data_IF_376643734256
#
_entry.id   IF_376643734256
#
_cell.length_a   1.000
_cell.length_b   1.000
_cell.length_c   1.000
_cell.angle_alpha   90.00
_cell.angle_beta   90.00
_cell.angle_gamma   90.00
#
_symmetry.space_group_name_H-M   'P 1'
#
loop_
_entity.id
_entity.type
_entity.pdbx_description
1 polymer ?
#
# COMPACT_ATOMS: atom_id res chain seq x y z
N UNK A 1 -17.36 -18.06 7.41
CA UNK A 1 -18.85 -18.62 7.76
C UNK A 1 -19.77 -16.89 7.95
N UNK A 2 -20.76 -16.98 6.98
CA UNK A 2 -21.77 -15.78 6.38
C UNK A 2 -23.37 -16.25 7.44
N UNK A 3 -23.55 -17.58 7.89
CA UNK A 3 -24.33 -17.87 8.55
C UNK A 3 -25.07 -17.15 9.75
N UNK A 4 -26.33 -16.90 9.65
CA UNK A 4 -26.85 -15.98 10.05
C UNK A 4 -26.29 -14.73 10.37
N UNK A 5 -25.33 -13.70 9.55
CA UNK A 5 -25.13 -12.78 9.49
C UNK A 5 -25.96 -11.66 8.50
N UNK A 6 -26.39 -10.41 8.82
CA UNK A 6 -27.10 -9.21 8.42
C UNK A 6 -25.32 -7.82 7.36
N UNK A 7 -26.02 -7.72 6.40
CA UNK A 7 -25.36 -6.74 5.75
C UNK A 7 -25.43 -5.49 6.70
N UNK A 8 -24.46 -4.41 7.29
CA UNK A 8 -24.48 -3.72 7.88
C UNK A 8 -25.01 -2.47 7.28
N UNK A 9 -25.35 -2.49 6.26
CA UNK A 9 -25.98 -0.91 5.42
C UNK A 9 -27.28 -1.48 5.22
N UNK A 10 -27.69 -1.99 4.39
CA UNK A 10 -29.00 -2.91 4.11
C UNK A 10 -29.54 -3.55 5.25
N UNK A 11 -29.18 -4.14 6.21
CA UNK A 11 -29.88 -5.38 6.72
C UNK A 11 -30.41 -6.67 6.44
N UNK A 12 -29.83 -6.94 5.05
CA UNK A 12 -30.18 -8.40 4.77
C UNK A 12 -29.16 -9.19 4.29
N UNK A 13 -29.65 -10.55 4.54
CA UNK A 13 -28.78 -11.38 4.26
C UNK A 13 -28.34 -11.71 2.66
N UNK A 14 -28.94 -11.50 2.07
CA UNK A 14 -28.89 -11.31 0.48
C UNK A 14 -29.34 -10.21 0.14
N UNK A 15 -28.51 -9.32 -1.13
CA UNK A 15 -28.44 -8.14 -1.15
C UNK A 15 -30.53 -8.25 -2.43
N UNK A 16 -31.07 -6.87 -1.97
CA UNK A 16 -32.66 -7.00 -2.50
C UNK A 16 -32.11 -7.36 -4.30
N UNK A 17 -31.29 -6.73 -4.65
CA UNK A 17 -31.47 -6.37 -6.05
C UNK A 17 -30.61 -7.44 -6.71
N UNK A 18 -29.59 -7.92 -6.24
CA UNK A 18 -28.10 -8.47 -7.25
C UNK A 18 -28.48 -9.75 -6.63
N UNK A 19 -29.03 -10.44 -5.73
CA UNK A 19 -28.83 -11.48 -4.79
C UNK A 19 -27.40 -12.04 -4.57
N UNK A 20 -26.61 -11.13 -4.33
CA UNK A 20 -25.48 -11.36 -3.86
C UNK A 20 -25.39 -11.81 -2.45
N UNK A 21 -23.88 -12.39 -2.10
CA UNK A 21 -23.51 -12.67 -0.54
C UNK A 21 -23.10 -11.81 0.39
N UNK A 22 -22.84 -12.01 1.69
CA UNK A 22 -22.20 -10.89 2.72
C UNK A 22 -20.84 -11.16 2.04
N UNK A 23 -19.87 -10.13 2.33
CA UNK A 23 -18.21 -10.68 1.96
C UNK A 23 -17.98 -9.56 3.19
N UNK A 24 -16.74 -9.96 3.83
CA UNK A 24 -16.03 -9.19 4.63
C UNK A 24 -14.20 -9.30 4.31
N UNK A 25 -13.56 -8.31 3.90
CA UNK A 25 -12.52 -7.72 3.63
C UNK A 25 -11.81 -6.76 4.62
N UNK A 26 -11.93 -6.76 5.49
CA UNK A 26 -11.44 -5.44 6.56
C UNK A 26 -11.27 -6.29 7.52
N UNK A 27 -10.29 -5.50 9.16
CA UNK A 27 -10.17 -5.64 10.49
C UNK A 27 -11.34 -6.52 11.15
N UNK A 28 -12.64 -5.77 11.24
CA UNK A 28 -13.88 -5.86 11.88
C UNK A 28 -13.48 -7.23 12.12
N UNK A 29 -14.39 -7.33 13.48
CA UNK A 29 -14.18 -8.46 14.27
C UNK A 29 -15.69 -9.62 14.60
N UNK A 30 -15.97 -10.29 14.96
CA UNK A 30 -17.29 -11.19 15.59
C UNK A 30 -18.13 -10.74 14.44
N UNK A 31 -19.51 -10.21 14.50
CA UNK A 31 -20.89 -10.16 13.62
C UNK A 31 -20.30 -8.40 12.79
N UNK A 32 -19.52 -7.64 12.75
CA UNK A 32 -19.29 -6.96 12.51
C UNK A 32 -18.48 -6.86 10.87
N UNK A 33 -18.84 -5.79 10.50
CA UNK A 33 -17.99 -5.58 8.97
C UNK A 33 -18.37 -6.48 7.98
N UNK A 34 -19.78 -7.59 8.08
CA UNK A 34 -20.28 -7.99 6.79
C UNK A 34 -20.98 -7.07 6.01
N UNK A 35 -21.21 -7.15 4.63
CA UNK A 35 -21.60 -6.56 3.99
C UNK A 35 -21.84 -7.10 2.42
N UNK A 36 -22.73 -6.65 1.38
CA UNK A 36 -22.58 -6.40 -0.08
C UNK A 36 -21.47 -5.59 -0.65
N UNK A 37 -21.24 -6.28 -1.41
CA UNK A 37 -19.99 -5.21 -2.59
C UNK A 37 -20.69 -4.04 -3.15
N UNK A 38 -21.84 -4.31 -3.42
CA UNK A 38 -22.76 -3.37 -4.31
C UNK A 38 -23.50 -3.00 -2.89
N UNK A 39 -23.97 -2.75 -1.59
CA UNK A 39 -24.17 -1.83 -0.73
C UNK A 39 -22.72 -1.04 -0.43
N UNK A 40 -21.30 -1.41 -0.32
CA UNK A 40 -20.31 -0.55 0.05
C UNK A 40 -20.01 0.31 -1.17
N UNK A 41 -20.25 -0.06 -2.93
CA UNK A 41 -20.22 -0.03 -3.62
C UNK A 41 -21.15 1.76 -3.78
N UNK A 42 -22.20 1.72 -3.63
CA UNK A 42 -23.45 2.61 -3.18
C UNK A 42 -23.07 3.37 -2.13
N UNK A 43 -22.92 2.92 -0.96
CA UNK A 43 -22.35 4.09 0.22
C UNK A 43 -20.78 4.73 -0.43
N UNK A 44 -20.14 4.37 -0.87
CA UNK A 44 -18.79 4.92 -1.69
C UNK A 44 -19.33 6.39 -2.28
N UNK A 45 -20.28 5.81 -3.30
CA UNK A 45 -20.82 6.54 -4.80
C UNK A 45 -22.05 7.79 -3.63
N UNK A 46 -22.70 7.35 -3.14
CA UNK A 46 -23.47 8.81 -2.54
C UNK A 46 -22.42 9.59 -1.98
N UNK A 47 -21.82 9.31 -0.83
CA UNK A 47 -20.63 10.22 -0.49
C UNK A 47 -20.19 11.43 -1.31
N UNK A 48 -19.52 10.39 -2.39
CA UNK A 48 -18.84 11.35 -3.48
C UNK A 48 -19.52 12.27 -4.32
N UNK A 49 -20.96 12.02 -4.18
CA UNK A 49 -21.66 12.61 -5.60
C UNK A 49 -21.92 13.83 -4.32
N UNK A 50 -22.42 13.62 -2.80
CA UNK A 50 -23.18 14.49 -2.20
C UNK A 50 -22.29 15.38 -2.14
N UNK A 51 -20.60 15.31 -1.97
CA UNK A 51 -19.13 16.01 -1.58
C UNK A 51 -19.13 16.94 -2.80
N UNK A 52 -19.24 16.54 -4.15
CA UNK A 52 -19.10 16.94 -5.57
C UNK A 52 -21.11 18.17 -5.51
N UNK A 53 -22.10 17.74 -5.25
CA UNK A 53 -23.10 18.41 -5.60
C UNK A 53 -22.93 19.40 -4.42
N UNK A 54 -22.50 19.39 -3.47
CA UNK A 54 -22.52 20.48 -2.09
C UNK A 54 -21.25 21.20 -2.64
N UNK A 55 -20.26 21.08 -3.26
CA UNK A 55 -19.02 21.74 -3.20
C UNK A 55 -18.40 21.68 -2.05
N UNK A 56 -17.98 20.74 -1.49
CA UNK A 56 -17.12 20.18 -0.08
C UNK A 56 -16.05 20.64 0.03
N UNK A 57 -15.39 21.06 -1.13
CA UNK A 57 -13.20 20.91 -1.72
C UNK A 57 -13.23 19.87 -1.14
N UNK A 58 -11.81 20.29 -1.95
CA UNK A 58 -10.80 18.87 -1.91
C UNK A 58 -10.79 17.65 -0.51
N UNK A 59 -10.30 18.34 0.52
CA UNK A 59 -10.38 17.46 1.71
C UNK A 59 -11.52 16.51 2.00
N UNK A 60 -12.79 17.21 2.02
CA UNK A 60 -13.65 16.63 2.07
C UNK A 60 -14.18 15.49 1.33
N UNK A 61 -13.76 15.87 -0.11
CA UNK A 61 -14.16 14.79 -1.39
C UNK A 61 -12.69 13.70 -1.13
N UNK A 62 -11.78 13.82 -0.58
CA UNK A 62 -10.43 12.70 -0.35
C UNK A 62 -11.16 11.90 0.73
N UNK A 63 -11.67 12.64 1.96
CA UNK A 63 -12.13 11.68 2.82
C UNK A 63 -13.51 10.90 2.47
N UNK A 64 -14.13 11.25 2.03
CA UNK A 64 -15.35 10.54 0.94
C UNK A 64 -14.96 9.93 0.38
N UNK A 65 -13.74 9.64 -0.45
CA UNK A 65 -12.88 9.15 -1.93
C UNK A 65 -12.73 7.77 -1.00
N UNK A 66 -12.11 7.68 0.15
CA UNK A 66 -11.26 6.66 1.08
C UNK A 66 -12.46 5.50 1.41
N UNK A 67 -13.46 6.01 0.88
CA UNK A 67 -14.99 4.30 1.49
C UNK A 67 -15.06 3.58 0.20
N UNK A 68 -13.89 3.41 -0.79
CA UNK A 68 -13.88 2.79 -2.11
C UNK A 68 -12.73 2.19 -1.64
N UNK A 69 -12.43 2.17 -0.17
CA UNK A 69 -10.76 1.47 -0.37
C UNK A 69 -10.80 0.89 1.47
N UNK A 70 -11.54 1.96 2.11
CA UNK A 70 -11.31 1.66 3.51
C UNK A 70 -12.99 1.54 4.24
N UNK A 71 -12.86 0.30 5.26
CA UNK A 71 -14.12 0.27 5.79
C UNK A 71 -14.59 1.30 6.63
N UNK A 72 -16.03 1.69 6.46
CA UNK A 72 -16.80 3.21 7.76
C UNK A 72 -16.44 2.53 9.10
N UNK A 73 -15.93 1.01 9.61
CA UNK A 73 -16.45 0.92 10.77
C UNK A 73 -15.26 0.52 11.48
N UNK A 74 -13.96 0.15 10.93
CA UNK A 74 -12.83 0.31 11.71
C UNK A 74 -11.89 0.80 11.13
N UNK A 75 -12.07 1.62 9.71
CA UNK A 75 -11.30 2.35 9.21
C UNK A 75 -9.77 1.99 8.51
N UNK A 76 -10.00 0.82 8.62
CA UNK A 76 -9.04 0.01 7.77
C UNK A 76 -9.08 -0.56 6.55
N UNK A 77 -8.04 -0.83 5.62
CA UNK A 77 -8.09 -0.66 4.02
C UNK A 77 -9.03 -2.51 3.72
N UNK A 78 -9.61 -2.36 2.83
CA UNK A 78 -10.06 -3.65 2.76
C UNK A 78 -9.57 -4.68 1.87
N UNK A 79 -8.93 -5.77 1.61
CA UNK A 79 -7.87 -6.52 1.19
C UNK A 79 -8.50 -7.87 0.47
N UNK A 80 -7.85 -8.29 -0.26
CA UNK A 80 -8.01 -9.32 -1.19
C UNK A 80 -9.33 -9.20 -2.19
N UNK A 81 -10.06 -10.34 -2.24
CA UNK A 81 -11.38 -10.23 -3.53
C UNK A 81 -12.13 -8.90 -3.50
N UNK A 82 -12.69 -8.58 -2.14
CA UNK A 82 -13.04 -7.67 -1.72
C UNK A 82 -12.74 -6.19 -2.20
N UNK A 83 -11.42 -5.67 -2.01
CA UNK A 83 -10.51 -4.67 -2.75
C UNK A 83 -10.71 -4.71 -4.15
N UNK A 84 -10.81 -5.84 -5.13
CA UNK A 84 -10.70 -6.25 -6.34
C UNK A 84 -12.10 -5.89 -6.69
N UNK A 85 -13.00 -6.27 -6.07
CA UNK A 85 -14.57 -5.72 -6.71
C UNK A 85 -14.95 -4.24 -5.95
N UNK A 86 -14.49 -4.24 -5.16
CA UNK A 86 -14.88 -2.18 -4.99
C UNK A 86 -13.97 -1.57 -5.81
N UNK A 87 -12.68 -2.05 -6.55
CA UNK A 87 -11.90 -1.65 -7.37
C UNK A 87 -12.78 -1.23 -8.53
N UNK A 88 -13.17 -2.46 -9.06
CA UNK A 88 -14.38 -2.89 -10.21
C UNK A 88 -15.31 -1.72 -10.45
N UNK A 89 -16.22 -1.37 -9.12
CA UNK A 89 -17.71 -1.23 -9.05
C UNK A 89 -16.88 0.22 -9.21
N UNK A 90 -15.78 0.94 -9.09
CA UNK A 90 -15.48 2.54 -8.70
C UNK A 90 -15.00 2.63 -10.18
N UNK A 91 -14.56 2.13 -10.55
CA UNK A 91 -14.22 1.70 -12.43
C UNK A 91 -15.20 2.15 -12.68
N UNK A 92 -16.52 1.40 -12.84
CA UNK A 92 -17.44 1.12 -13.60
C UNK A 92 -18.42 2.64 -13.50
N UNK A 93 -17.91 3.20 -12.26
CA UNK A 93 -19.05 4.16 -11.92
C UNK A 93 -18.83 5.51 -12.24
N UNK A 94 -17.17 5.98 -12.50
CA UNK A 94 -16.45 7.13 -13.26
C UNK A 94 -16.10 6.60 -14.34
N UNK A 95 -16.02 5.77 -15.06
CA UNK A 95 -15.61 5.11 -16.62
C UNK A 95 -16.06 6.17 -17.68
N UNK A 96 -17.19 6.86 -17.44
CA UNK A 96 -18.03 7.11 -18.17
C UNK A 96 -17.53 9.02 -18.60
N UNK A 97 -16.77 9.40 -17.32
CA UNK A 97 -16.73 10.96 -16.99
C UNK A 97 -15.16 11.14 -18.10
N UNK A 98 -15.05 12.25 -18.63
CA UNK A 98 -13.97 12.77 -19.34
C UNK A 98 -12.58 12.36 -18.80
N UNK A 99 -11.14 12.01 -19.64
CA UNK A 99 -10.08 11.82 -19.24
C UNK A 99 -9.34 12.42 -18.05
N UNK A 100 -9.68 13.91 -18.64
CA UNK A 100 -9.14 15.04 -17.35
C UNK A 100 -9.88 15.00 -16.05
N UNK A 101 -10.91 14.27 -16.05
CA UNK A 101 -11.89 14.53 -14.54
C UNK A 101 -10.59 13.72 -13.94
N UNK A 102 -10.81 14.31 -12.52
CA UNK A 102 -9.67 13.76 -11.57
C UNK A 102 -10.08 12.44 -11.38
N UNK A 103 -11.73 12.08 -10.77
CA UNK A 103 -12.46 11.20 -9.94
C UNK A 103 -12.65 10.00 -10.85
N UNK A 104 -12.67 10.43 -11.88
CA UNK A 104 -11.94 9.18 -13.34
C UNK A 104 -10.84 8.78 -12.92
N UNK A 105 -9.56 9.89 -12.91
CA UNK A 105 -8.04 9.35 -12.57
C UNK A 105 -7.67 8.38 -11.22
N UNK A 106 -9.01 9.26 -10.05
CA UNK A 106 -8.55 8.04 -9.09
C UNK A 106 -9.23 6.83 -8.65
N UNK A 107 -10.42 6.71 -9.71
CA UNK A 107 -11.29 5.29 -9.91
C UNK A 107 -9.90 4.38 -10.43
N UNK A 108 -9.04 4.82 -11.77
CA UNK A 108 -8.33 4.33 -12.25
C UNK A 108 -7.50 3.57 -11.61
N UNK A 109 -6.43 4.30 -10.62
CA UNK A 109 -5.62 3.62 -9.57
C UNK A 109 -6.60 3.04 -8.59
N UNK A 110 -7.77 2.98 -8.03
CA UNK A 110 -8.67 2.35 -6.96
C UNK A 110 -8.89 0.95 -8.32
N UNK A 111 -8.72 0.91 -9.19
CA UNK A 111 -9.24 -0.43 -9.72
C UNK A 111 -7.73 -0.80 -9.97
N UNK A 112 -6.25 -0.66 -10.30
CA UNK A 112 -5.13 -1.29 -10.47
C UNK A 112 -4.82 -1.33 -9.27
N UNK A 113 -5.18 -0.93 -7.93
CA UNK A 113 -4.28 -1.06 -6.59
C UNK A 113 -5.41 -2.00 -6.20
N UNK A 114 -6.95 -2.90 -6.33
CA UNK A 114 -7.66 -3.39 -6.30
C UNK A 114 -7.10 -4.68 -6.96
N UNK A 115 -6.75 -4.77 -8.47
CA UNK A 115 -6.33 -5.96 -8.85
C UNK A 115 -4.98 -6.44 -8.49
N UNK A 116 -3.85 -5.50 -7.64
CA UNK A 116 -2.93 -5.91 -6.94
C UNK A 116 -3.62 -6.44 -5.73
N UNK A 117 -4.39 -6.10 -4.74
CA UNK A 117 -4.55 -6.60 -3.90
C UNK A 117 -5.79 -7.94 -4.10
N UNK A 118 -5.83 -8.54 -5.18
CA UNK A 118 -7.02 -9.33 -5.44
C UNK A 118 -5.41 -10.04 -6.20
N UNK A 119 -4.49 -10.44 -6.04
CA UNK A 119 -3.07 -11.23 -6.68
C UNK A 119 -3.53 -11.20 -7.96
N UNK A 120 -4.24 -10.54 -8.91
CA UNK A 120 -4.17 -10.17 -10.51
C UNK A 120 -3.16 -9.52 -11.09
N UNK A 121 -2.03 -9.50 -10.51
CA UNK A 121 -0.62 -8.53 -11.08
C UNK A 121 -0.50 -7.99 -12.52
N UNK A 122 -0.94 -9.22 -13.83
CA UNK A 122 -0.83 -8.38 -14.65
C UNK A 122 -1.72 -7.83 -14.90
N UNK A 123 -3.02 -8.06 -14.85
CA UNK A 123 -4.24 -6.97 -15.13
C UNK A 123 -3.92 -5.61 -14.28
N UNK A 124 -3.09 -5.45 -12.92
CA UNK A 124 -2.98 -4.34 -12.47
C UNK A 124 -1.74 -3.84 -12.85
N UNK A 125 -0.91 -4.51 -13.42
CA UNK A 125 0.37 -4.03 -14.24
C UNK A 125 -0.56 -3.04 -16.07
N UNK A 126 -1.33 -3.77 -16.27
CA UNK A 126 -2.03 -3.16 -17.48
C UNK A 126 -2.83 -1.79 -17.20
N UNK A 127 -3.13 -1.76 -16.30
CA UNK A 127 -3.88 -0.41 -15.83
C UNK A 127 -2.97 0.69 -15.36
N UNK A 128 -2.47 -0.29 -14.47
CA UNK A 128 -1.37 1.17 -13.73
C UNK A 128 -0.60 2.00 -15.19
N UNK A 129 -0.39 0.87 -15.88
CA UNK A 129 0.71 1.49 -16.98
C UNK A 129 0.06 2.54 -17.65
N UNK A 130 -1.49 1.89 -17.97
CA UNK A 130 -2.55 3.15 -18.62
C UNK A 130 -2.56 4.40 -18.04
N UNK A 131 -2.63 4.13 -16.95
CA UNK A 131 -3.06 5.22 -15.71
C UNK A 131 -2.14 6.74 -15.92
N UNK A 132 -0.82 5.58 -15.76
CA UNK A 132 0.49 6.46 -16.24
C UNK A 132 0.67 7.35 -17.06
N UNK A 133 0.51 6.53 -18.12
CA UNK A 133 0.55 7.15 -19.91
C UNK A 133 -0.72 8.30 -19.82
N UNK A 134 -1.97 8.16 -19.34
CA UNK A 134 -3.09 8.92 -19.15
C UNK A 134 -2.74 10.05 -18.31
N UNK A 135 -2.15 9.76 -17.37
CA UNK A 135 -1.30 11.27 -16.12
C UNK A 135 -0.39 11.85 -17.05
N UNK A 136 0.33 11.22 -17.74
CA UNK A 136 1.74 11.91 -18.60
C UNK A 136 0.98 12.72 -19.58
N UNK A 137 -0.09 12.19 -20.31
CA UNK A 137 -1.00 13.41 -21.13
C UNK A 137 -1.91 14.71 -20.66
N UNK A 138 -2.50 14.13 -19.52
CA UNK A 138 -3.11 14.87 -19.18
C UNK A 138 -2.31 16.37 -18.33
N UNK A 139 -1.21 16.14 -17.53
CA UNK A 139 -0.41 16.63 -17.09
C UNK A 139 -0.54 17.16 -15.43
N UNK A 140 -0.94 15.64 -15.05
CA UNK A 140 -0.80 15.77 -13.74
C UNK A 140 0.40 16.10 -12.78
N UNK A 141 0.30 16.08 -11.71
CA UNK A 141 2.19 16.52 -10.54
C UNK A 141 2.56 15.57 -10.96
N UNK A 142 3.80 16.23 -10.67
CA UNK A 142 5.31 15.34 -10.70
C UNK A 142 5.01 14.03 -9.28
N UNK A 143 4.65 14.74 -8.64
CA UNK A 143 4.02 13.62 -7.03
C UNK A 143 2.79 12.29 -7.18
N UNK A 144 1.78 12.71 -7.99
CA UNK A 144 0.84 11.23 -8.56
C UNK A 144 1.74 10.70 -9.22
N UNK A 145 2.58 11.29 -10.07
CA UNK A 145 3.18 10.31 -11.19
C UNK A 145 4.19 9.71 -10.59
N UNK A 146 5.17 9.70 -9.74
CA UNK A 146 6.29 9.23 -9.04
C UNK A 146 4.92 8.02 -8.19
N UNK A 147 4.26 8.43 -7.59
CA UNK A 147 3.59 7.43 -6.64
C UNK A 147 2.74 6.64 -7.50
N UNK A 148 2.25 6.88 -8.21
CA UNK A 148 1.63 5.84 -9.66
C UNK A 148 2.99 4.49 -10.27
N UNK A 149 4.38 5.44 -10.56
CA UNK A 149 5.43 4.41 -10.77
C UNK A 149 5.45 3.80 -9.34
N UNK A 150 5.65 4.10 -8.13
CA UNK A 150 6.13 3.37 -6.99
C UNK A 150 4.78 1.55 -7.34
N UNK A 151 3.80 2.75 -7.48
CA UNK A 151 2.88 1.04 -7.33
C UNK A 151 3.22 0.08 -8.61
N UNK A 152 3.59 0.54 -9.79
CA UNK A 152 4.06 -0.24 -10.76
C UNK A 152 5.56 -0.83 -10.21
N UNK A 153 6.77 -0.52 -9.73
CA UNK A 153 7.12 -1.41 -9.35
C UNK A 153 6.76 -2.40 -8.77
N UNK A 154 5.96 -1.95 -7.49
CA UNK A 154 5.52 -2.86 -6.23
C UNK A 154 4.89 -4.13 -7.21
N UNK A 155 4.22 -3.85 -8.57
CA UNK A 155 3.05 -4.88 -9.22
C UNK A 155 4.41 -5.72 -9.98
N UNK A 156 5.69 -5.46 -10.57
CA UNK A 156 6.79 -5.86 -10.78
C UNK A 156 7.74 -6.60 -10.23
N UNK A 157 7.69 -6.21 -8.65
CA UNK A 157 8.65 -7.35 -7.61
C UNK A 157 7.33 -8.14 -7.40
N UNK A 158 6.16 -8.16 -7.58
CA UNK A 158 5.40 -9.00 -7.00
C UNK A 158 4.97 -10.21 -8.34
N UNK A 159 5.45 -9.51 -9.58
CA UNK A 159 5.63 -10.63 -10.71
C UNK A 159 7.23 -11.22 -11.11
N UNK A 160 8.07 -10.73 -10.18
CA UNK A 160 8.71 -11.39 -9.45
C UNK A 160 10.30 -10.95 -10.62
N UNK A 161 9.62 -10.08 -11.93
CA UNK A 161 10.04 -8.94 -12.58
C UNK A 161 10.90 -8.05 -11.77
N UNK A 162 12.46 -8.26 -10.74
CA UNK A 162 12.35 -7.12 -9.76
C UNK A 162 13.88 -6.25 -10.55
N UNK A 163 14.41 -6.82 -12.54
CA UNK A 163 15.57 -5.60 -12.73
C UNK A 163 14.04 -4.94 -13.73
N UNK A 164 13.15 -4.79 -13.68
CA UNK A 164 11.82 -3.62 -14.24
C UNK A 164 11.64 -2.91 -12.86
N UNK A 165 11.55 -3.32 -11.92
CA UNK A 165 10.78 -2.97 -10.27
C UNK A 165 12.10 -1.97 -9.69
N UNK A 166 13.63 -2.69 -9.67
CA UNK A 166 14.60 -1.65 -9.69
C UNK A 166 14.45 -0.65 -10.57
N UNK A 167 14.78 -0.78 -11.86
CA UNK A 167 14.83 0.19 -12.96
C UNK A 167 13.73 1.45 -12.31
N UNK A 168 12.45 1.21 -12.36
CA UNK A 168 11.42 2.02 -11.77
C UNK A 168 11.39 2.25 -10.44
N UNK A 169 12.01 2.01 -9.84
CA UNK A 169 12.65 1.92 -8.44
C UNK A 169 13.27 3.41 -8.23
N UNK A 170 14.77 3.16 -8.64
CA UNK A 170 15.57 4.13 -8.99
C UNK A 170 15.29 5.31 -9.73
N UNK A 171 14.68 5.43 -10.84
CA UNK A 171 13.95 6.78 -11.17
C UNK A 171 12.80 7.23 -9.91
N UNK A 172 11.94 6.23 -9.35
CA UNK A 172 10.69 7.34 -8.69
C UNK A 172 11.68 7.91 -7.35
N UNK A 173 13.07 6.78 -6.59
CA UNK A 173 13.80 7.92 -5.79
C UNK A 173 14.54 8.59 -6.48
N UNK A 174 14.74 9.03 -7.28
CA UNK A 174 15.43 10.44 -8.18
C UNK A 174 14.93 10.91 -8.16
N UNK A 175 13.58 11.15 -8.43
CA UNK A 175 12.61 12.09 -8.67
C UNK A 175 12.13 12.43 -7.70
N UNK A 176 11.76 11.70 -6.19
CA UNK A 176 11.31 12.00 -5.02
C UNK A 176 12.68 12.92 -4.10
N UNK A 177 13.73 12.40 -4.59
CA UNK A 177 14.61 13.07 -3.38
C UNK A 177 15.11 14.43 -3.99
N UNK A 178 15.16 15.10 -5.65
CA UNK A 178 14.92 15.93 -6.54
C UNK A 178 13.91 16.55 -6.05
N UNK A 179 12.82 16.01 -6.02
CA UNK A 179 11.38 17.12 -5.83
C UNK A 179 11.18 17.50 -4.38
N UNK A 180 11.39 16.58 -3.20
CA UNK A 180 11.29 17.01 -1.67
C UNK A 180 12.40 16.75 -0.88
N UNK A 181 13.47 16.21 -1.04
CA UNK A 181 14.85 16.09 -0.79
C UNK A 181 15.24 14.69 0.01
N UNK A 182 16.15 14.69 0.42
CA UNK A 182 16.33 13.35 1.56
C UNK A 182 15.92 12.98 2.70
N UNK A 183 15.16 14.25 3.35
CA UNK A 183 14.59 13.71 4.55
C UNK A 183 13.07 13.56 4.23
N UNK A 184 12.56 13.62 3.53
CA UNK A 184 11.38 13.32 3.26
C UNK A 184 10.62 12.15 3.22
N UNK A 185 9.66 11.93 3.90
CA UNK A 185 9.17 10.56 4.32
C UNK A 185 9.11 9.35 3.05
N UNK A 186 8.51 10.14 1.55
CA UNK A 186 8.59 9.24 0.29
C UNK A 186 9.50 8.79 -0.11
N UNK A 187 11.08 9.78 0.04
CA UNK A 187 11.90 9.46 -0.51
C UNK A 187 12.64 8.10 0.16
N UNK A 188 12.51 8.27 1.54
CA UNK A 188 12.69 7.69 2.55
C UNK A 188 11.86 5.85 2.51
N UNK A 189 10.63 6.20 2.01
CA UNK A 189 9.73 5.03 1.70
C UNK A 189 10.43 4.33 0.61
N UNK A 190 10.62 5.36 -0.33
CA UNK A 190 11.35 4.78 -1.52
C UNK A 190 12.87 3.90 -1.67
N UNK A 191 13.51 4.25 -0.96
CA UNK A 191 14.86 4.14 -0.62
C UNK A 191 14.69 2.71 -0.25
N UNK A 192 13.92 2.42 1.07
CA UNK A 192 13.64 0.84 1.59
C UNK A 192 12.86 0.24 0.62
N UNK A 193 12.09 0.52 -0.66
CA UNK A 193 11.50 -0.48 -1.57
C UNK A 193 12.87 -0.76 -2.63
N UNK A 194 13.93 0.13 -3.08
CA UNK A 194 14.97 0.04 -3.21
C UNK A 194 15.80 -1.13 -3.28
N UNK A 195 16.33 -0.87 -1.80
CA UNK A 195 17.16 -2.03 -0.79
C UNK A 195 16.37 -2.89 -1.09
N UNK A 196 14.77 -3.52 -0.63
CA UNK A 196 14.22 -4.61 -0.92
C UNK A 196 14.52 -5.45 -2.40
N UNK A 197 14.50 -4.24 -3.62
CA UNK A 197 14.39 -4.68 -4.72
C UNK A 197 16.06 -5.68 -4.93
N UNK A 198 17.04 -4.55 -4.43
CA UNK A 198 18.12 -5.32 -4.79
C UNK A 198 18.41 -6.53 -3.97
N UNK A 199 17.81 -6.72 -3.00
CA UNK A 199 18.29 -7.82 -2.13
C UNK A 199 17.64 -8.99 -2.84
N UNK A 200 16.34 -8.45 -3.28
CA UNK A 200 15.68 -9.44 -3.90
C UNK A 200 16.67 -10.21 -5.34
N UNK A 201 17.10 -9.34 -5.78
CA UNK A 201 18.22 -9.44 -7.05
C UNK A 201 19.67 -10.24 -6.60
N UNK A 202 19.79 -10.20 -5.33
CA UNK A 202 21.21 -10.82 -4.45
C UNK A 202 22.06 -9.49 -4.69
N UNK A 203 21.66 -8.43 -4.78
CA UNK A 203 22.59 -7.00 -4.55
C UNK A 203 22.55 -7.10 -4.03
N UNK A 204 23.07 -7.21 -2.32
CA UNK A 204 23.16 -7.39 -0.66
C UNK A 204 23.79 -5.75 -0.52
N UNK A 205 25.45 -5.77 -1.14
CA UNK A 205 26.21 -5.31 -1.03
C UNK A 205 25.61 -3.66 -0.96
N UNK A 206 24.51 -3.40 -2.15
CA UNK A 206 24.21 -2.20 -2.61
C UNK A 206 22.80 -1.88 -1.80
N UNK A 207 22.25 -3.05 -1.76
CA UNK A 207 21.11 -2.30 -0.90
C UNK A 207 21.39 -2.48 0.82
N UNK A 208 22.55 -2.50 1.26
CA UNK A 208 23.47 -2.48 2.45
C UNK A 208 23.62 -1.23 3.06
N UNK A 209 24.52 -0.48 1.30
CA UNK A 209 24.96 0.63 1.19
C UNK A 209 23.74 1.85 1.36
N UNK A 210 22.56 1.36 0.52
CA UNK A 210 21.61 2.03 0.71
C UNK A 210 21.52 2.23 2.10
N UNK A 211 21.10 1.35 3.00
CA UNK A 211 19.99 1.32 3.80
C UNK A 211 20.89 2.71 4.80
N UNK A 212 22.38 1.64 5.01
CA UNK A 212 23.07 2.89 5.81
C UNK A 212 23.66 4.20 5.46
N UNK A 213 23.37 4.82 4.73
CA UNK A 213 23.19 6.27 4.40
C UNK A 213 22.08 6.28 4.92
N UNK A 214 20.40 5.83 4.63
CA UNK A 214 19.40 6.57 4.86
C UNK A 214 18.73 6.69 6.19
N UNK A 215 19.10 5.43 7.03
CA UNK A 215 18.68 4.99 8.21
C UNK A 215 19.38 6.12 9.29
N UNK A 216 20.16 6.51 9.05
CA UNK A 216 20.23 8.27 10.05
C UNK A 216 19.83 9.17 9.73
N UNK A 217 19.06 9.61 8.44
CA UNK A 217 17.97 10.78 8.55
C UNK A 217 16.84 10.52 8.25
N UNK A 218 16.05 9.03 8.54
CA UNK A 218 14.98 8.52 8.72
C UNK A 218 14.93 8.80 10.71
N UNK A 219 15.96 8.17 11.45
CA UNK A 219 15.59 8.55 13.10
C UNK A 219 15.85 9.96 12.79
N UNK A 220 16.73 10.27 12.36
CA UNK A 220 16.78 12.33 12.71
C UNK A 220 15.63 13.26 12.37
N UNK A 221 14.65 12.83 11.10
CA UNK A 221 13.44 13.31 11.34
C UNK A 221 12.33 12.36 10.87
N UNK A 222 12.16 11.71 11.55
CA UNK A 222 11.40 10.45 11.34
C UNK A 222 10.90 9.98 12.58
N UNK A 223 12.36 9.79 13.80
CA UNK A 223 12.50 9.27 15.17
C UNK A 223 12.08 7.94 15.21
N UNK A 224 12.88 7.33 15.92
CA UNK A 224 13.02 5.58 16.25
C UNK A 224 11.91 5.02 16.48
N UNK A 225 10.91 5.56 16.57
CA UNK A 225 9.73 4.60 16.82
C UNK A 225 8.67 4.32 15.82
N UNK A 226 8.91 5.85 14.55
CA UNK A 226 8.31 5.80 13.35
C UNK A 226 8.34 4.57 12.67
N UNK A 227 6.84 3.77 12.06
CA UNK A 227 7.26 3.03 11.25
C UNK A 227 8.03 2.49 10.35
N UNK A 228 8.60 3.64 9.17
CA UNK A 228 9.03 3.44 7.90
C UNK A 228 10.46 3.28 8.98
N UNK A 229 10.88 3.85 10.03
CA UNK A 229 12.35 4.10 10.26
C UNK A 229 12.42 2.52 11.19
N UNK A 230 11.45 1.53 12.08
CA UNK A 230 11.82 0.41 12.17
C UNK A 230 11.34 -0.96 10.80
N UNK A 231 11.10 -0.22 9.67
CA UNK A 231 10.82 -1.46 8.66
C UNK A 231 12.21 -0.94 8.24
N UNK A 232 12.98 0.26 7.66
CA UNK A 232 14.19 0.11 7.09
C UNK A 232 15.57 -0.61 7.95
N UNK A 233 15.43 -0.80 9.60
CA UNK A 233 16.11 -0.74 10.40
C UNK A 233 16.05 -2.73 10.26
N UNK A 234 14.32 -3.05 9.83
CA UNK A 234 14.53 -4.45 9.89
C UNK A 234 14.79 -5.11 8.26
N UNK A 235 14.75 -4.62 7.55
CA UNK A 235 15.64 -4.70 5.80
C UNK A 235 16.86 -4.63 6.21
N UNK A 236 17.25 -3.55 6.55
CA UNK A 236 18.72 -3.77 6.85
C UNK A 236 19.37 -5.01 7.23
N UNK A 237 18.59 -5.21 8.51
CA UNK A 237 19.27 -6.90 9.26
C UNK A 237 18.80 -7.83 8.37
N UNK A 238 17.91 -7.86 7.63
CA UNK A 238 17.33 -8.89 6.56
C UNK A 238 18.77 -9.18 5.61
N UNK A 239 19.02 -7.70 5.21
CA UNK A 239 20.00 -8.26 4.30
C UNK A 239 21.05 -8.74 4.50
N UNK A 240 21.41 -8.29 6.02
CA UNK A 240 22.65 -8.94 6.62
C UNK A 240 22.70 -10.51 6.55
N UNK A 241 21.48 -10.90 7.02
CA UNK A 241 21.95 -12.13 7.66
C UNK A 241 21.07 -13.30 5.98
N UNK A 242 20.43 -12.87 5.15
CA UNK A 242 20.16 -13.69 3.62
C UNK A 242 21.68 -13.71 3.26
N UNK A 243 22.37 -12.47 3.03
CA UNK A 243 23.53 -12.89 2.15
C UNK A 243 24.22 -14.25 2.49
N UNK A 244 24.32 -15.17 1.67
CA UNK A 244 25.43 -15.94 1.41
C UNK A 244 27.35 -15.84 2.21
N UNK A 245 27.35 -14.62 1.91
CA UNK A 245 28.52 -13.69 2.30
C UNK A 245 28.76 -13.73 3.29
N UNK A 246 27.41 -13.56 4.46
CA UNK A 246 27.54 -13.01 5.53
C UNK A 246 28.43 -13.45 6.75
N UNK A 247 29.28 -11.94 7.38
CA UNK A 247 30.01 -12.94 8.33
C UNK A 247 29.39 -13.60 9.71
N UNK A 248 30.34 -13.61 10.94
CA UNK A 248 29.67 -13.88 12.19
C UNK A 248 29.42 -12.80 12.64
N UNK A 249 29.99 -11.80 12.21
CA UNK A 249 29.52 -10.35 12.61
C UNK A 249 28.25 -9.58 11.82
N UNK A 250 28.49 -9.75 10.47
CA UNK A 250 27.28 -9.46 10.04
C UNK A 250 25.89 -10.15 11.23
N UNK A 251 25.98 -11.71 11.10
CA UNK A 251 24.98 -12.19 12.35
C UNK A 251 24.87 -11.51 13.24
N UNK A 252 25.53 -11.00 13.98
CA UNK A 252 25.21 -10.64 15.62
C UNK A 252 24.49 -9.59 15.18
N UNK A 253 25.04 -8.56 14.29
CA UNK A 253 24.40 -7.09 13.96
C UNK A 253 23.01 -7.31 13.61
N UNK A 254 22.86 -8.26 12.87
CA UNK A 254 21.49 -8.33 12.38
C UNK A 254 20.28 -8.79 13.43
N UNK A 255 21.12 -10.04 13.88
CA UNK A 255 20.13 -10.11 15.64
C UNK A 255 20.34 -8.85 16.35
N UNK A 256 21.37 -8.05 16.89
CA UNK A 256 20.79 -7.28 17.87
C UNK A 256 20.19 -6.31 17.29
N UNK A 257 20.06 -5.84 15.98
CA UNK A 257 19.17 -4.79 14.99
C UNK A 257 17.74 -5.59 15.29
N UNK A 258 17.44 -6.82 15.17
CA UNK A 258 16.22 -7.10 14.93
C UNK A 258 15.87 -7.06 16.40
N UNK A 259 16.33 -7.57 17.55
CA UNK A 259 15.83 -7.35 18.85
C UNK A 259 15.61 -5.73 19.41
N UNK A 260 16.40 -4.94 19.03
CA UNK A 260 16.57 -3.40 19.54
C UNK A 260 14.99 -2.86 18.62
N UNK A 261 14.56 -3.39 17.39
CA UNK A 261 13.52 -2.69 16.34
C UNK A 261 12.22 -3.57 17.22
N UNK A 262 12.27 -4.59 17.41
CA UNK A 262 11.31 -5.69 18.19
C UNK A 262 10.80 -4.80 19.24
N UNK A 263 11.37 -4.35 20.11
CA UNK A 263 11.33 -4.04 21.33
C UNK A 263 10.71 -2.85 21.25
N UNK A 264 11.30 -1.95 20.22
CA UNK A 264 11.28 -0.57 20.19
C UNK A 264 9.16 -0.49 19.38
N UNK A 265 9.46 -1.57 18.56
CA UNK A 265 7.49 -1.71 17.64
C UNK A 265 7.00 -1.98 18.72
N UNK A 266 6.92 -2.82 19.77
CA UNK A 266 6.13 -3.47 20.64
C UNK A 266 5.48 -2.63 21.78
N UNK A 267 7.01 -1.78 21.61
CA UNK A 267 6.38 -0.15 22.90
C UNK A 267 5.56 0.25 21.99
N UNK A 268 5.85 0.71 20.61
CA UNK A 268 5.09 1.79 20.19
C UNK A 268 3.65 1.34 19.93
N UNK A 269 3.38 0.13 18.92
CA UNK A 269 2.57 -0.25 18.61
C UNK A 269 1.84 -1.59 19.28
N UNK A 270 2.50 -2.05 20.06
CA UNK A 270 1.83 -2.85 20.87
C UNK A 270 2.26 -4.79 19.81
N UNK A 271 2.44 -5.79 20.57
CA UNK A 271 2.59 -7.14 20.44
C UNK A 271 1.82 -7.52 19.18
N UNK A 272 0.67 -6.99 19.12
CA UNK A 272 -0.50 -7.58 18.27
C UNK A 272 -0.17 -7.04 16.55
N UNK A 273 0.57 -6.09 16.54
CA UNK A 273 0.41 -5.39 15.56
C UNK A 273 1.44 -5.73 14.33
N UNK A 274 1.06 -5.69 12.79
CA UNK A 274 1.55 -6.71 11.80
C UNK A 274 3.03 -6.04 11.67
N UNK A 275 3.53 -4.81 12.15
CA UNK A 275 5.03 -4.62 11.79
C UNK A 275 5.69 -4.81 13.52
N UNK A 276 5.20 -5.36 14.03
CA UNK A 276 5.89 -6.05 15.10
C UNK A 276 6.19 -7.51 15.15
N UNK A 277 4.79 -8.03 14.36
CA UNK A 277 4.82 -9.74 13.73
C UNK A 277 6.02 -9.93 12.73
N UNK A 278 5.97 -9.00 11.99
CA UNK A 278 7.04 -8.85 10.88
C UNK A 278 8.38 -8.90 11.29
N UNK A 279 8.69 -8.34 12.09
CA UNK A 279 9.80 -8.28 12.93
C UNK A 279 10.60 -9.81 13.66
N UNK A 280 9.34 -9.73 14.35
CA UNK A 280 9.66 -10.98 15.31
C UNK A 280 9.60 -12.18 14.39
N UNK A 281 9.00 -12.31 12.99
CA UNK A 281 9.34 -13.22 12.25
C UNK A 281 10.58 -13.02 11.42
N UNK A 282 11.55 -12.12 11.01
CA UNK A 282 12.54 -11.68 10.87
C UNK A 282 13.89 -12.44 12.25
N UNK A 283 13.47 -12.21 13.13
CA UNK A 283 14.03 -12.62 14.74
C UNK A 283 14.44 -13.69 14.28
N UNK A 284 13.18 -14.61 14.47
CA UNK A 284 13.00 -16.05 14.59
C UNK A 284 13.87 -16.84 12.89
N UNK A 285 13.79 -16.27 12.11
CA UNK A 285 14.49 -16.89 10.29
C UNK A 285 16.33 -16.45 11.21
N UNK A 286 16.69 -14.96 11.49
CA UNK A 286 18.68 -14.69 11.67
C UNK A 286 19.13 -15.68 12.78
#
# INVERSE_FOLDING_TARGET
DTKGQTCYICTQALHWKTKEGLVRGCACRGTAGFAHVSCLAEQAKILVDEAEENNLGHKALDERWDRWHTCSLCEQDYHGVVRCALGWACWKTYLGRPETDMVRGSAMSVLGNGLYAGEQYEDALSIQEAELSTMRRVGVSEETILATQSNIANTYDALGRFEEALSMRQDTYSGWLKLKGDAHEETLREATSCAITLANLQRYAEAKALLLKTIPVALRVLGEGHDHTLRMRSVYAETLYIDPGATLADLREAVTTLEETERMARRVFGGAHPITGGIEAALRDA
#
